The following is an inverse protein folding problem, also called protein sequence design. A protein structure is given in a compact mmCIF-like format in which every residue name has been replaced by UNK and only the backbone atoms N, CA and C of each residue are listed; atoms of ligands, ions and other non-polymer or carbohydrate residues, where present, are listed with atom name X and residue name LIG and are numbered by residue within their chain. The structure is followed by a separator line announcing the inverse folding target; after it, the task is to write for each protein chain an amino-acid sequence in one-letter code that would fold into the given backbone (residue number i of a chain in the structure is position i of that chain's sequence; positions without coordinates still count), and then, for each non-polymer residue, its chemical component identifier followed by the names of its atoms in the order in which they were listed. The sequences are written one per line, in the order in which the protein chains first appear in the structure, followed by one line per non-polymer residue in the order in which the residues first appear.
data_IF_808514549755
#
_entry.id   IF_808514549755
#
_cell.length_a   1.000
_cell.length_b   1.000
_cell.length_c   1.000
_cell.angle_alpha   90.00
_cell.angle_beta   90.00
_cell.angle_gamma   90.00
#
_symmetry.space_group_name_H-M   'P 1'
#
loop_
_entity.id
_entity.type
_entity.pdbx_description
1 polymer ?
#
# COMPACT_ATOMS: atom_id res chain seq x y z
N UNK A 1 33.67 -26.93 -10.30
CA UNK A 1 32.31 -26.67 -11.27
C UNK A 1 30.71 -26.63 -10.50
N UNK A 2 30.75 -27.19 -8.88
CA UNK A 2 29.67 -26.97 -8.41
C UNK A 2 29.75 -24.95 -7.60
N UNK A 3 30.78 -24.90 -7.30
CA UNK A 3 31.31 -23.76 -6.57
C UNK A 3 31.28 -22.55 -7.43
N UNK A 4 31.75 -23.03 -8.93
CA UNK A 4 31.67 -22.03 -9.59
C UNK A 4 29.92 -21.30 -10.11
N UNK A 5 28.99 -22.13 -9.98
CA UNK A 5 27.56 -22.32 -10.29
C UNK A 5 27.25 -21.21 -9.37
N UNK A 6 27.56 -22.06 -7.86
CA UNK A 6 27.03 -21.72 -6.92
C UNK A 6 27.26 -19.68 -6.84
N UNK A 7 28.65 -19.72 -6.76
CA UNK A 7 29.11 -18.20 -6.61
C UNK A 7 28.07 -17.47 -8.23
N UNK A 8 28.20 -17.91 -9.14
CA UNK A 8 27.15 -17.22 -10.24
C UNK A 8 25.83 -17.16 -10.12
N UNK A 9 25.02 -18.17 -8.96
CA UNK A 9 23.74 -17.54 -8.87
C UNK A 9 23.82 -16.71 -8.07
N UNK A 10 24.59 -16.79 -6.96
CA UNK A 10 24.68 -15.39 -5.91
C UNK A 10 24.89 -14.28 -6.57
N UNK A 11 25.88 -13.94 -7.12
CA UNK A 11 26.09 -12.54 -7.46
C UNK A 11 24.89 -12.59 -8.98
N UNK A 12 23.89 -13.33 -9.19
CA UNK A 12 22.57 -13.09 -9.75
C UNK A 12 22.09 -12.31 -9.10
N UNK A 13 21.29 -13.23 -8.13
CA UNK A 13 20.57 -12.73 -6.84
C UNK A 13 20.95 -11.64 -6.25
N UNK A 14 21.96 -11.31 -5.99
CA UNK A 14 22.48 -10.04 -5.55
C UNK A 14 22.09 -8.89 -6.37
N UNK A 15 22.63 -8.86 -7.73
CA UNK A 15 21.79 -8.13 -8.52
C UNK A 15 20.83 -7.40 -8.96
N UNK A 16 19.89 -8.60 -8.74
CA UNK A 16 18.50 -8.34 -8.36
C UNK A 16 17.96 -7.87 -7.26
N UNK A 17 18.33 -8.28 -6.40
CA UNK A 17 18.17 -8.26 -4.91
C UNK A 17 18.29 -6.00 -5.01
N UNK A 18 19.52 -5.65 -5.28
CA UNK A 18 20.06 -4.44 -5.74
C UNK A 18 18.71 -3.71 -6.39
N UNK A 19 18.18 -3.89 -7.68
CA UNK A 19 17.75 -3.60 -8.99
C UNK A 19 16.51 -2.69 -7.55
N UNK A 20 15.90 -3.67 -6.82
CA UNK A 20 14.70 -3.64 -5.97
C UNK A 20 14.75 -2.64 -4.73
N UNK A 21 16.14 -2.44 -4.41
CA UNK A 21 16.87 -1.43 -3.42
C UNK A 21 16.09 -0.38 -3.10
N UNK A 22 15.88 0.54 -4.11
CA UNK A 22 15.12 2.34 -4.17
C UNK A 22 13.59 1.54 -3.99
N UNK A 23 12.85 0.65 -4.17
CA UNK A 23 11.84 0.50 -4.01
C UNK A 23 10.85 -0.33 -2.38
N UNK A 24 12.18 -0.95 -1.76
CA UNK A 24 11.68 -2.23 -0.78
C UNK A 24 10.87 -1.33 0.07
N UNK A 25 10.63 -0.18 0.94
CA UNK A 25 10.53 0.44 1.85
C UNK A 25 8.76 0.62 0.86
N UNK A 26 8.42 1.31 0.25
CA UNK A 26 6.92 1.03 -0.60
C UNK A 26 6.75 -0.27 -0.88
N UNK A 27 6.96 -1.59 -1.01
CA UNK A 27 7.06 -2.85 -1.24
C UNK A 27 6.48 -2.98 0.32
N UNK A 28 7.65 -3.37 1.23
CA UNK A 28 7.29 -3.55 2.75
C UNK A 28 5.63 -2.96 3.32
N UNK A 29 5.33 -1.53 3.07
CA UNK A 29 4.60 -0.62 3.62
C UNK A 29 3.07 -1.51 2.65
N UNK A 30 3.02 -1.63 1.40
CA UNK A 30 2.27 -1.95 1.15
C UNK A 30 2.00 -3.64 1.66
N UNK A 31 2.93 -4.60 1.42
CA UNK A 31 2.96 -6.06 2.19
C UNK A 31 1.83 -5.64 3.57
N UNK A 32 3.02 -4.73 4.39
CA UNK A 32 1.93 -4.85 5.80
C UNK A 32 0.55 -4.32 5.78
N UNK A 33 0.52 -3.14 4.51
CA UNK A 33 -0.82 -2.92 4.63
C UNK A 33 -2.22 -3.98 4.40
N UNK A 34 -1.48 -4.85 3.08
CA UNK A 34 -2.40 -5.72 2.56
C UNK A 34 -2.54 -6.98 3.82
N UNK A 35 -1.38 -7.47 4.39
CA UNK A 35 -1.37 -7.84 5.94
C UNK A 35 -2.42 -7.77 6.96
N UNK A 36 -2.14 -6.51 7.15
CA UNK A 36 -3.38 -5.76 8.29
C UNK A 36 -4.65 -5.92 7.75
N UNK A 37 -5.13 -5.41 6.23
CA UNK A 37 -6.16 -5.62 5.77
C UNK A 37 -6.91 -7.31 5.89
N UNK A 38 -6.22 -7.98 5.88
CA UNK A 38 -6.72 -9.59 6.10
C UNK A 38 -6.96 -10.06 7.44
N UNK A 39 -6.18 -9.44 8.48
CA UNK A 39 -5.78 -9.35 10.29
C UNK A 39 -7.41 -8.74 10.22
N UNK A 40 -7.73 -7.87 10.20
CA UNK A 40 -8.82 -7.20 10.80
C UNK A 40 -10.16 -7.73 9.87
N UNK A 41 -9.57 -8.35 8.48
CA UNK A 41 -10.93 -9.07 7.57
C UNK A 41 -11.17 -10.59 8.39
N UNK A 42 -10.27 -10.88 9.16
CA UNK A 42 -10.63 -12.41 9.91
C UNK A 42 -10.99 -11.98 11.09
N UNK A 43 -10.77 -10.93 12.16
CA UNK A 43 -11.49 -10.49 13.16
C UNK A 43 -12.56 -10.33 12.98
N UNK A 44 -13.04 -9.47 12.08
CA UNK A 44 -14.26 -8.87 11.62
C UNK A 44 -15.09 -10.28 11.78
N UNK A 45 -14.61 -11.22 10.75
CA UNK A 45 -15.36 -12.44 10.47
C UNK A 45 -15.52 -13.43 11.53
N UNK A 46 -14.65 -13.33 12.76
CA UNK A 46 -14.62 -14.08 14.11
C UNK A 46 -15.79 -13.39 14.93
N UNK A 47 -15.74 -12.02 15.01
CA UNK A 47 -16.76 -11.19 15.76
C UNK A 47 -18.25 -10.99 15.19
N UNK A 48 -18.45 -11.48 13.72
CA UNK A 48 -19.65 -11.25 13.62
C UNK A 48 -20.27 -12.69 13.02
N UNK A 49 -19.54 -13.89 13.57
CA UNK A 49 -19.59 -15.24 13.24
C UNK A 49 -19.97 -15.59 11.96
N UNK A 50 -19.28 -15.33 10.74
CA UNK A 50 -19.07 -15.71 9.66
C UNK A 50 -18.00 -16.29 9.25
N UNK A 51 -18.17 -17.46 8.45
CA UNK A 51 -17.34 -18.59 8.42
C UNK A 51 -16.47 -18.26 7.51
N UNK A 52 -15.26 -18.14 8.13
CA UNK A 52 -13.93 -18.09 7.73
C UNK A 52 -13.57 -18.94 6.28
N UNK A 53 -13.37 -18.81 5.27
CA UNK A 53 -13.14 -19.14 4.31
C UNK A 53 -11.67 -19.46 3.65
N UNK A 54 -11.08 -20.33 3.29
CA UNK A 54 -9.56 -20.27 2.81
C UNK A 54 -9.17 -19.77 1.14
N UNK A 55 -10.19 -19.61 0.74
CA UNK A 55 -10.50 -18.50 -0.45
C UNK A 55 -9.95 -16.88 -0.22
N UNK A 56 -10.65 -16.55 0.96
CA UNK A 56 -10.73 -15.08 1.21
C UNK A 56 -8.85 -14.93 1.52
N UNK A 57 -7.75 -15.97 2.21
CA UNK A 57 -6.93 -16.21 2.35
C UNK A 57 -6.27 -16.00 0.85
N UNK A 58 -6.09 -16.79 0.28
CA UNK A 58 -6.08 -17.07 -1.37
C UNK A 58 -5.81 -15.25 -1.91
N UNK A 59 -7.43 -15.29 -1.60
CA UNK A 59 -7.55 -13.64 -2.30
C UNK A 59 -6.11 -13.51 -1.78
N UNK A 60 -6.30 -12.81 -0.86
CA UNK A 60 -5.10 -11.74 -0.11
C UNK A 60 -3.88 -12.11 -0.52
N UNK A 61 -3.52 -13.07 -0.79
CA UNK A 61 -1.92 -13.65 -1.34
C UNK A 61 -1.97 -12.82 -2.85
N UNK A 62 -3.14 -13.31 -3.82
CA UNK A 62 -2.95 -12.74 -4.78
C UNK A 62 -3.04 -11.62 -4.86
N UNK A 63 -3.90 -10.82 -4.38
CA UNK A 63 -3.55 -9.47 -4.52
C UNK A 63 -2.23 -8.80 -3.95
N UNK A 64 -1.98 -9.20 -2.63
CA UNK A 64 -0.11 -8.76 -2.47
C UNK A 64 0.44 -8.72 -3.54
N UNK A 65 0.52 -10.13 -4.34
CA UNK A 65 1.59 -10.55 -5.12
C UNK A 65 1.36 -9.45 -6.25
N UNK A 66 -0.31 -9.48 -7.19
CA UNK A 66 -0.17 -8.04 -8.17
C UNK A 66 0.07 -6.70 -7.94
N UNK A 67 -0.09 -6.37 -6.31
CA UNK A 67 0.59 -5.11 -5.82
C UNK A 67 1.65 -4.99 -6.18
N UNK A 68 2.69 -6.02 -5.68
CA UNK A 68 3.97 -5.52 -5.72
C UNK A 68 4.18 -5.69 -7.19
N UNK A 69 4.08 -6.78 -8.14
CA UNK A 69 4.22 -6.71 -9.75
C UNK A 69 3.85 -4.80 -9.93
N UNK A 70 2.78 -4.04 -9.55
CA UNK A 70 2.46 -3.18 -10.41
C UNK A 70 3.23 -2.32 -9.65
N UNK A 71 3.85 -1.90 -8.95
CA UNK A 71 4.84 -1.31 -7.96
C UNK A 71 5.96 -1.50 -8.94
N UNK A 72 6.77 -2.90 -9.09
CA UNK A 72 8.11 -3.08 -9.71
C UNK A 72 7.76 -2.67 -10.97
N UNK A 73 6.58 -2.55 -12.03
CA UNK A 73 6.02 -2.05 -12.84
C UNK A 73 6.29 -0.80 -13.07
N UNK A 74 5.85 0.10 -12.80
CA UNK A 74 5.74 1.55 -12.02
C UNK A 74 7.41 1.92 -12.10
N UNK A 75 7.90 1.02 -11.23
CA UNK A 75 9.42 1.75 -10.77
C UNK A 75 10.27 1.72 -12.04
N UNK A 76 9.99 0.45 -13.28
CA UNK A 76 10.77 0.16 -14.77
C UNK A 76 10.20 1.37 -15.63
N UNK A 77 9.00 1.61 -15.72
CA UNK A 77 8.20 3.02 -15.86
C UNK A 77 9.02 3.87 -15.88
N UNK A 78 9.54 4.88 -14.56
CA UNK A 78 9.79 5.40 -14.09
C UNK A 78 11.23 5.56 -14.49
N UNK A 79 12.08 5.00 -14.11
CA UNK A 79 12.86 5.03 -14.10
C UNK A 79 13.78 4.94 -15.61
N UNK A 80 13.22 3.45 -16.51
CA UNK A 80 14.06 3.87 -17.78
C UNK A 80 13.38 4.10 -18.59
N UNK A 81 11.91 4.72 -18.74
CA UNK A 81 11.09 5.19 -19.73
C UNK A 81 11.05 6.52 -19.84
N UNK A 82 10.47 7.04 -18.23
CA UNK A 82 10.03 8.57 -18.32
C UNK A 82 10.83 9.29 -17.51
N UNK A 83 12.23 8.83 -17.32
CA UNK A 83 13.66 8.86 -16.49
C UNK A 83 13.36 10.36 -15.66
N UNK A 84 12.68 9.53 -14.51
CA UNK A 84 11.84 9.83 -13.24
C UNK A 84 11.08 11.41 -13.47
N UNK A 85 10.81 11.64 -14.71
CA UNK A 85 10.01 13.29 -14.81
C UNK A 85 8.59 13.24 -13.86
N UNK A 86 7.95 12.06 -13.82
CA UNK A 86 6.72 11.69 -12.92
C UNK A 86 6.44 10.46 -11.94
N UNK A 87 6.71 10.33 -10.91
CA UNK A 87 6.39 9.79 -9.46
C UNK A 87 5.44 8.62 -9.67
N UNK A 88 5.67 7.93 -10.98
CA UNK A 88 4.40 6.64 -11.19
C UNK A 88 4.47 5.81 -10.16
N UNK A 89 5.55 5.34 -9.60
CA UNK A 89 5.66 4.18 -8.48
C UNK A 89 4.95 4.90 -7.17
N UNK A 90 5.52 6.32 -6.68
CA UNK A 90 4.58 6.61 -5.64
C UNK A 90 3.14 6.73 -5.59
N UNK A 91 3.11 7.35 -7.29
CA UNK A 91 1.50 7.32 -7.20
C UNK A 91 0.69 5.98 -7.25
N UNK A 92 1.22 4.88 -8.10
CA UNK A 92 0.60 3.79 -7.82
C UNK A 92 0.41 2.95 -6.77
N UNK A 93 1.06 3.12 -5.37
CA UNK A 93 1.75 2.79 -4.20
C UNK A 93 0.69 3.64 -3.55
N UNK A 94 0.53 5.03 -3.27
CA UNK A 94 -0.23 5.80 -2.28
C UNK A 94 -2.27 5.27 -2.94
N UNK A 95 -2.00 5.12 -4.49
CA UNK A 95 -3.48 4.74 -4.44
C UNK A 95 -3.63 3.10 -4.28
N UNK A 96 -2.78 2.08 -4.00
CA UNK A 96 -2.89 0.76 -3.37
C UNK A 96 -3.33 1.33 -1.77
N UNK A 97 -2.26 2.11 -1.03
CA UNK A 97 -2.77 2.26 0.35
C UNK A 97 -3.55 3.01 0.91
N UNK A 98 -4.48 4.05 0.03
CA UNK A 98 -5.36 4.27 0.56
C UNK A 98 -6.83 3.62 -0.09
N UNK A 99 -6.53 2.23 -0.82
CA UNK A 99 -7.69 1.18 -0.74
C UNK A 99 -7.33 0.54 -0.03
N UNK A 100 -6.75 -0.43 0.64
CA UNK A 100 -6.27 -1.06 1.74
C UNK A 100 -6.79 0.03 3.61
N UNK A 101 -6.14 0.32 2.91
CA UNK A 101 -6.61 1.86 4.68
C UNK A 101 -7.79 2.15 4.55
N UNK A 102 -8.40 2.09 3.55
CA UNK A 102 -10.17 2.52 3.64
C UNK A 102 -10.91 0.84 3.82
N UNK A 103 -10.36 -0.07 3.02
CA UNK A 103 -10.94 -1.88 3.38
C UNK A 103 -10.74 -1.75 5.31
N UNK A 104 -9.29 -1.29 5.57
CA UNK A 104 -9.05 -2.10 7.22
C UNK A 104 -10.43 -0.67 8.06
N UNK A 105 -10.54 0.10 7.31
CA UNK A 105 -11.70 0.90 7.84
C UNK A 105 -12.72 0.67 8.65
N UNK A 106 -12.98 0.34 7.08
CA UNK A 106 -14.64 0.08 7.27
C UNK A 106 -14.91 -1.47 7.55
N UNK A 107 -13.73 -2.71 7.51
CA UNK A 107 -13.94 -3.82 8.59
C UNK A 107 -13.65 -3.37 9.83
N UNK A 108 -12.97 -2.39 10.64
CA UNK A 108 -13.42 -1.71 12.24
C UNK A 108 -14.59 -1.39 12.57
N UNK A 109 -15.00 -0.21 11.59
CA UNK A 109 -16.27 0.19 11.14
C UNK A 109 -17.49 -1.20 11.56
N UNK A 110 -17.16 -2.28 10.74
CA UNK A 110 -18.74 -3.01 11.01
C UNK A 110 -17.91 -4.14 12.34
N UNK A 111 -17.07 -3.46 12.98
CA UNK A 111 -16.75 -4.80 14.21
C UNK A 111 -17.02 -3.60 15.61
N UNK A 112 -16.87 -2.54 15.36
CA UNK A 112 -17.12 -1.70 16.38
C UNK A 112 -18.51 -0.68 16.20
N UNK A 113 -19.12 -0.19 15.25
CA UNK A 113 -20.47 0.19 15.35
C UNK A 113 -20.23 1.63 15.28
N UNK A 114 -18.65 2.46 14.57
CA UNK A 114 -18.54 3.64 14.53
C UNK A 114 -18.25 3.64 13.37
N UNK A 115 -18.84 4.95 13.48
CA UNK A 115 -18.75 5.52 11.54
C UNK A 115 -17.28 6.53 11.88
N UNK A 116 -15.84 5.69 11.35
CA UNK A 116 -14.48 6.40 11.09
C UNK A 116 -14.33 7.03 10.04
N UNK A 117 -14.85 6.60 9.33
CA UNK A 117 -15.11 7.22 7.61
C UNK A 117 -15.49 8.54 7.42
N UNK A 118 -16.66 8.58 8.21
CA UNK A 118 -17.37 10.06 8.34
C UNK A 118 -16.68 10.74 9.59
N UNK A 119 -16.16 10.41 10.18
CA UNK A 119 -14.87 11.38 11.14
C UNK A 119 -13.70 11.97 10.71
N UNK A 120 -13.02 10.72 10.35
CA UNK A 120 -11.61 10.89 8.76
C UNK A 120 -12.31 11.84 7.87
N UNK A 121 -13.00 11.92 7.20
CA UNK A 121 -13.64 13.03 6.46
C UNK A 121 -13.88 14.62 7.01
N UNK A 122 -14.43 14.20 7.84
CA UNK A 122 -14.67 15.77 8.66
C UNK A 122 -13.40 15.91 9.60
N UNK A 123 -12.58 15.28 9.84
CA UNK A 123 -11.40 16.14 9.98
C UNK A 123 -10.12 17.00 8.65
N UNK A 124 -10.45 16.10 7.62
CA UNK A 124 -9.55 16.42 6.63
C UNK A 124 -10.40 17.64 5.68
N UNK A 125 -12.37 17.50 5.80
CA UNK A 125 -12.56 18.76 5.65
C UNK A 125 -11.92 20.12 6.41
N UNK A 126 -12.32 19.91 7.56
CA UNK A 126 -11.98 20.73 8.55
C UNK A 126 -10.27 21.93 8.55
N UNK A 127 -9.36 20.73 8.06
CA UNK A 127 -8.37 21.13 7.99
C UNK A 127 -8.04 22.08 6.31
N UNK A 128 -8.42 21.89 5.38
CA UNK A 128 -8.81 22.51 4.36
C UNK A 128 -8.96 24.08 4.46
N UNK A 129 -10.12 23.96 5.55
CA UNK A 129 -10.83 24.98 5.63
C UNK A 129 -10.27 26.53 6.59
N UNK A 130 -9.29 26.00 7.14
CA UNK A 130 -8.30 26.04 7.92
C UNK A 130 -7.25 26.57 7.37
N UNK A 131 -6.32 25.75 6.25
CA UNK A 131 -5.46 26.05 5.37
C UNK A 131 -6.12 27.21 3.97
N UNK A 132 -7.07 26.90 4.00
CA UNK A 132 -7.93 27.99 2.77
C UNK A 132 -8.05 29.41 3.38
N UNK A 133 -8.38 29.53 4.91
CA UNK A 133 -8.04 30.76 5.53
C UNK A 133 -6.73 31.32 5.67
N UNK A 134 -5.43 30.16 6.15
CA UNK A 134 -4.63 30.89 6.39
C UNK A 134 -3.95 31.84 4.92
N UNK A 135 -4.25 30.59 4.00
CA UNK A 135 -3.58 31.51 2.63
C UNK A 135 -4.55 32.58 1.82
N UNK A 136 -5.64 32.98 2.07
CA UNK A 136 -6.12 34.37 2.03
C UNK A 136 -5.61 35.53 3.11
N UNK A 137 -5.41 35.20 3.91
CA UNK A 137 -4.67 36.33 4.87
C UNK A 137 -3.46 36.84 4.62
N UNK A 138 -2.65 35.32 3.79
CA UNK A 138 -1.35 35.80 3.27
C UNK A 138 -1.59 36.89 1.45
N UNK A 139 -2.55 36.73 1.12
CA UNK A 139 -3.17 37.33 0.31
C UNK A 139 -2.85 38.58 0.51
N UNK A 140 -3.33 39.28 1.37
CA UNK A 140 -3.98 40.15 1.85
C UNK A 140 -2.98 41.57 2.64
N UNK A 141 -2.07 40.99 2.40
CA UNK A 141 -0.56 41.46 3.16
C UNK A 141 0.45 41.81 2.16
#
# INVERSE_FOLDING_TARGET
MKELLFLKTKYWLLAIVTIFLPIKELMITIGFLVGSDMVVGIWKAIKLGIKIRSRRMSDSVTKMLLYQLAIVSGFLIETYIIEQLIPITKLIATTIAVIEFKSIVESIEAVTGKDLWKRIKILIGRKNEDLNEIMKDEQIK
#
